data_IF_577720334523
#
_entry.id   IF_577720334523
#
_cell.length_a   1.000
_cell.length_b   1.000
_cell.length_c   1.000
_cell.angle_alpha   90.00
_cell.angle_beta   90.00
_cell.angle_gamma   90.00
#
_symmetry.space_group_name_H-M   'P 1'
#
loop_
_entity.id
_entity.type
_entity.pdbx_description
1 polymer ?
#
# COMPACT_ATOMS: atom_id res chain seq x y z
N UNK A 1 5.01 -64.05 -61.74
CA UNK A 1 4.53 -63.49 -60.23
C UNK A 1 4.53 -62.16 -60.43
N UNK A 2 4.04 -61.02 -60.18
CA UNK A 2 3.67 -60.15 -60.09
C UNK A 2 3.59 -59.93 -58.38
N UNK A 3 4.60 -59.09 -58.03
CA UNK A 3 5.40 -58.89 -56.52
C UNK A 3 4.87 -57.86 -56.03
N UNK A 4 3.56 -58.01 -55.33
CA UNK A 4 2.75 -56.47 -54.38
C UNK A 4 3.57 -56.09 -53.10
N UNK A 5 4.26 -55.00 -53.36
CA UNK A 5 4.99 -54.24 -52.38
C UNK A 5 4.04 -53.46 -51.61
N UNK A 6 4.47 -53.70 -50.00
CA UNK A 6 3.22 -52.23 -49.10
C UNK A 6 3.46 -51.00 -49.58
N UNK A 7 2.62 -50.30 -50.24
CA UNK A 7 2.94 -48.68 -50.64
C UNK A 7 3.16 -47.78 -49.43
N UNK A 8 3.31 -48.56 -48.06
CA UNK A 8 3.08 -47.89 -46.98
C UNK A 8 4.66 -47.03 -46.63
N UNK A 9 5.55 -47.79 -46.92
CA UNK A 9 6.84 -47.39 -46.59
C UNK A 9 7.41 -46.47 -47.22
N UNK A 10 7.12 -46.62 -48.33
CA UNK A 10 7.21 -45.09 -49.19
C UNK A 10 6.56 -43.34 -49.39
N UNK A 11 5.36 -44.14 -48.87
CA UNK A 11 4.71 -42.67 -48.68
C UNK A 11 4.73 -41.30 -48.17
N UNK A 12 6.15 -41.44 -46.85
CA UNK A 12 6.57 -40.11 -46.41
C UNK A 12 8.15 -39.40 -46.78
N UNK A 13 8.35 -40.51 -47.89
CA UNK A 13 9.59 -40.24 -48.79
C UNK A 13 9.14 -39.42 -50.22
N UNK A 14 7.93 -39.22 -50.48
CA UNK A 14 7.73 -38.26 -51.36
C UNK A 14 7.56 -37.50 -51.72
N UNK A 15 8.39 -36.87 -52.57
CA UNK A 15 9.01 -35.77 -53.24
C UNK A 15 7.44 -34.35 -53.31
N UNK A 16 6.33 -35.31 -53.21
CA UNK A 16 5.19 -34.31 -53.20
C UNK A 16 4.94 -33.81 -52.06
N UNK A 17 5.47 -34.20 -50.99
CA UNK A 17 5.46 -33.07 -49.62
C UNK A 17 6.54 -32.23 -48.92
N UNK A 18 7.64 -32.16 -50.02
CA UNK A 18 8.41 -31.24 -50.25
C UNK A 18 8.16 -29.77 -50.17
N UNK A 19 8.62 -29.06 -49.78
CA UNK A 19 8.27 -27.44 -50.16
C UNK A 19 8.63 -27.01 -51.41
N UNK A 20 9.71 -27.33 -52.19
CA UNK A 20 10.25 -27.48 -53.11
C UNK A 20 9.22 -27.96 -54.69
N UNK A 21 8.31 -28.44 -53.69
CA UNK A 21 7.66 -29.54 -55.37
C UNK A 21 5.88 -29.05 -54.87
N UNK A 22 5.38 -28.12 -53.92
CA UNK A 22 4.37 -27.40 -54.76
C UNK A 22 3.75 -27.06 -55.56
N UNK A 23 2.70 -27.45 -56.14
CA UNK A 23 2.03 -27.58 -57.28
C UNK A 23 1.08 -26.42 -57.55
N UNK A 24 1.19 -25.70 -58.86
CA UNK A 24 0.01 -24.85 -58.64
C UNK A 24 -1.16 -24.58 -58.30
N UNK A 25 -1.78 -25.98 -58.30
CA UNK A 25 -3.17 -26.48 -57.64
C UNK A 25 -3.04 -26.01 -56.10
N UNK A 26 -2.27 -26.37 -55.23
CA UNK A 26 -1.88 -26.60 -54.05
C UNK A 26 -1.84 -25.39 -53.39
N UNK A 27 -1.58 -24.48 -54.12
CA UNK A 27 -1.25 -22.76 -53.97
C UNK A 27 -2.62 -22.44 -54.32
N UNK A 28 -2.82 -22.67 -55.06
CA UNK A 28 -4.71 -22.48 -55.53
C UNK A 28 -5.65 -22.68 -54.40
N UNK A 29 -5.50 -23.97 -53.86
CA UNK A 29 -5.85 -24.43 -52.77
C UNK A 29 -5.62 -23.91 -51.18
N UNK A 30 -4.69 -23.28 -51.37
CA UNK A 30 -4.28 -22.58 -49.94
C UNK A 30 -4.76 -21.28 -50.04
N UNK A 31 -4.39 -20.67 -50.91
CA UNK A 31 -5.10 -19.07 -50.79
C UNK A 31 -6.47 -19.39 -51.18
N UNK A 32 -7.18 -20.14 -51.78
CA UNK A 32 -8.92 -20.25 -51.52
C UNK A 32 -9.24 -20.26 -50.30
N UNK A 33 -8.55 -21.50 -49.83
CA UNK A 33 -8.84 -21.62 -47.99
C UNK A 33 -8.49 -20.57 -47.05
N UNK A 34 -7.37 -19.79 -46.94
CA UNK A 34 -7.33 -18.81 -46.56
C UNK A 34 -7.76 -17.63 -46.61
N UNK A 35 -8.52 -17.13 -48.26
CA UNK A 35 -9.45 -16.37 -48.24
C UNK A 35 -10.41 -16.48 -47.48
N UNK A 36 -11.12 -17.78 -47.46
CA UNK A 36 -12.35 -18.03 -47.05
C UNK A 36 -11.88 -18.03 -45.21
N UNK A 37 -10.95 -18.67 -44.54
CA UNK A 37 -10.74 -18.16 -43.32
C UNK A 37 -10.01 -17.14 -42.40
N UNK A 38 -9.39 -16.52 -43.35
CA UNK A 38 -9.17 -15.18 -43.02
C UNK A 38 -9.62 -14.46 -42.62
N UNK A 39 -9.63 -13.94 -41.20
CA UNK A 39 -10.82 -12.76 -40.62
C UNK A 39 -9.60 -11.44 -41.03
N UNK A 40 -10.19 -10.50 -41.98
CA UNK A 40 -9.60 -9.53 -42.42
C UNK A 40 -8.79 -8.23 -41.82
N UNK A 41 -10.31 -8.41 -40.60
CA UNK A 41 -10.58 -7.47 -39.55
C UNK A 41 -9.56 -7.74 -38.35
N UNK A 42 -8.97 -8.88 -38.42
CA UNK A 42 -8.34 -9.18 -37.05
C UNK A 42 -7.42 -7.74 -36.35
N UNK A 43 -7.09 -7.44 -36.44
CA UNK A 43 -6.32 -5.66 -36.16
C UNK A 43 -7.16 -4.74 -35.22
N UNK A 44 -8.84 -5.33 -35.90
CA UNK A 44 -9.20 -4.25 -35.20
C UNK A 44 -10.75 -5.22 -33.83
N UNK A 45 -9.88 -4.45 -32.51
CA UNK A 45 -10.25 -4.81 -31.36
C UNK A 45 -11.46 -4.68 -31.14
N UNK A 46 -11.84 -3.07 -31.49
CA UNK A 46 -13.27 -2.44 -31.30
C UNK A 46 -14.49 -3.25 -32.10
N UNK A 47 -14.12 -3.79 -33.04
CA UNK A 47 -15.51 -4.39 -33.90
C UNK A 47 -15.84 -2.86 -35.06
N UNK A 48 -15.65 -2.00 -35.10
CA UNK A 48 -16.25 -0.74 -35.30
C UNK A 48 -16.66 -0.88 -36.87
N UNK A 49 -14.68 -1.50 -37.74
CA UNK A 49 -14.86 -1.42 -39.33
C UNK A 49 -16.09 -2.50 -39.79
N UNK A 50 -16.15 -3.52 -38.95
CA UNK A 50 -16.41 -4.92 -39.45
C UNK A 50 -17.89 -4.33 -39.12
N UNK A 51 -18.60 -3.56 -37.95
CA UNK A 51 -20.11 -3.43 -38.04
C UNK A 51 -20.53 -2.68 -39.10
N UNK A 52 -19.41 -1.44 -39.49
CA UNK A 52 -20.15 -0.35 -40.46
C UNK A 52 -20.01 -1.01 -41.41
N UNK A 53 -19.09 -1.86 -42.33
CA UNK A 53 -19.16 -2.54 -43.43
C UNK A 53 -20.48 -3.76 -43.26
N UNK A 54 -20.99 -4.43 -42.50
CA UNK A 54 -22.14 -4.91 -42.00
C UNK A 54 -23.60 -3.66 -42.10
N UNK A 55 -23.37 -2.58 -41.59
CA UNK A 55 -24.57 -1.86 -41.77
C UNK A 55 -24.80 -1.07 -43.07
N UNK A 56 -23.35 -1.59 -44.29
CA UNK A 56 -23.50 -0.63 -45.36
C UNK A 56 -24.85 -1.70 -46.50
N UNK A 57 -25.14 -2.79 -46.05
CA UNK A 57 -26.09 -2.86 -46.76
C UNK A 57 -27.51 -3.69 -45.90
N UNK A 58 -28.82 -3.26 -46.13
CA UNK A 58 -30.12 -3.64 -44.82
C UNK A 58 -29.96 -4.96 -45.28
N UNK A 59 -30.18 -5.87 -44.01
CA UNK A 59 -30.57 -7.21 -44.10
C UNK A 59 -29.41 -8.21 -43.53
N UNK A 60 -28.09 -7.55 -43.12
CA UNK A 60 -27.06 -8.04 -42.54
C UNK A 60 -27.08 -7.60 -41.29
N UNK A 61 -27.29 -8.91 -40.18
CA UNK A 61 -27.20 -8.99 -39.01
C UNK A 61 -26.04 -9.37 -38.26
N UNK A 62 -24.94 -8.83 -37.96
CA UNK A 62 -23.78 -8.55 -37.46
C UNK A 62 -23.73 -9.58 -36.05
N UNK A 63 -22.76 -10.15 -35.65
CA UNK A 63 -22.89 -10.55 -34.33
C UNK A 63 -21.33 -10.39 -33.67
N UNK A 64 -21.09 -10.06 -32.35
CA UNK A 64 -19.94 -10.06 -31.60
C UNK A 64 -19.41 -11.51 -31.43
N UNK A 65 -18.24 -11.34 -31.04
CA UNK A 65 -17.56 -12.46 -30.47
C UNK A 65 -17.74 -13.11 -28.92
N UNK A 66 -18.12 -13.82 -28.44
CA UNK A 66 -18.43 -14.54 -26.90
C UNK A 66 -16.98 -14.17 -25.88
N UNK A 67 -17.44 -12.56 -26.01
CA UNK A 67 -16.59 -12.04 -24.64
C UNK A 67 -15.09 -11.64 -25.60
N UNK A 68 -14.72 -11.98 -26.69
CA UNK A 68 -13.17 -12.31 -27.33
C UNK A 68 -13.11 -11.62 -28.72
N UNK A 69 -12.78 -10.32 -28.56
CA UNK A 69 -12.18 -9.56 -30.08
C UNK A 69 -11.91 -10.69 -31.17
N UNK A 70 -12.02 -10.53 -32.07
CA UNK A 70 -11.41 -10.71 -33.57
C UNK A 70 -9.58 -11.00 -33.18
N UNK A 71 -8.96 -11.79 -32.97
CA UNK A 71 -7.21 -12.17 -33.39
C UNK A 71 -7.58 -12.17 -31.43
N UNK A 72 -8.08 -11.79 -30.63
CA UNK A 72 -8.02 -12.38 -28.99
C UNK A 72 -7.22 -10.92 -28.18
N UNK A 73 -7.24 -9.84 -29.14
CA UNK A 73 -6.73 -8.42 -28.30
C UNK A 73 -7.23 -8.06 -26.70
N UNK A 74 -8.27 -8.66 -26.18
CA UNK A 74 -9.11 -8.37 -25.25
C UNK A 74 -9.24 -9.55 -23.94
N UNK A 75 -8.45 -10.40 -24.32
CA UNK A 75 -8.31 -11.50 -23.36
C UNK A 75 -7.49 -11.74 -22.23
N UNK A 76 -6.88 -10.30 -21.84
CA UNK A 76 -6.50 -10.15 -20.78
C UNK A 76 -7.12 -8.90 -19.80
N UNK A 77 -8.55 -8.67 -20.64
CA UNK A 77 -8.82 -7.66 -19.61
C UNK A 77 -10.08 -8.00 -19.16
N UNK A 78 -10.76 -9.16 -20.68
CA UNK A 78 -11.75 -9.61 -20.05
C UNK A 78 -11.25 -10.86 -19.34
N UNK A 79 -10.12 -11.77 -19.29
CA UNK A 79 -10.16 -12.76 -18.13
C UNK A 79 -9.41 -12.05 -16.58
N UNK A 80 -8.80 -10.96 -16.50
CA UNK A 80 -9.31 -9.71 -15.34
C UNK A 80 -10.15 -9.28 -14.89
N UNK A 81 -11.34 -9.01 -15.48
CA UNK A 81 -12.91 -8.46 -15.39
C UNK A 81 -13.60 -9.79 -14.75
N UNK A 82 -13.47 -11.07 -15.43
CA UNK A 82 -14.41 -12.67 -15.04
C UNK A 82 -13.22 -13.12 -14.12
N UNK A 83 -11.96 -13.30 -14.45
CA UNK A 83 -11.62 -13.86 -13.01
C UNK A 83 -10.97 -13.75 -11.52
N UNK A 84 -10.56 -12.05 -11.99
CA UNK A 84 -10.50 -11.04 -10.73
C UNK A 84 -8.85 -11.16 -10.73
N UNK A 85 -8.48 -10.67 -9.27
CA UNK A 85 -7.07 -10.98 -8.50
C UNK A 85 -6.72 -12.31 -8.13
N UNK A 86 -8.23 -12.86 -7.56
CA UNK A 86 -7.72 -14.00 -6.86
C UNK A 86 -9.13 -14.92 -7.14
N UNK A 87 -8.63 -16.31 -7.64
CA UNK A 87 -9.81 -16.96 -8.30
C UNK A 87 -10.08 -17.45 -7.08
N UNK A 88 -11.49 -17.55 -7.12
CA UNK A 88 -12.49 -17.53 -6.03
C UNK A 88 -12.40 -19.26 -5.47
N UNK A 89 -12.50 -20.01 -6.47
CA UNK A 89 -12.61 -21.09 -6.85
C UNK A 89 -11.15 -22.14 -6.91
N UNK A 90 -9.91 -22.51 -6.37
CA UNK A 90 -9.28 -22.41 -6.71
C UNK A 90 -9.36 -24.14 -6.75
N UNK A 91 -8.74 -24.58 -7.83
CA UNK A 91 -8.59 -26.55 -8.08
C UNK A 91 -7.99 -27.28 -7.03
N UNK A 92 -9.07 -27.20 -6.14
CA UNK A 92 -8.52 -27.71 -5.03
C UNK A 92 -9.42 -29.44 -5.23
N UNK A 93 -9.20 -30.59 -4.31
CA UNK A 93 -9.53 -31.87 -4.49
C UNK A 93 -10.64 -31.28 -3.74
N UNK A 94 -11.86 -31.32 -4.13
CA UNK A 94 -13.52 -31.54 -3.96
C UNK A 94 -13.47 -32.77 -2.81
N UNK A 95 -13.98 -32.65 -1.44
CA UNK A 95 -14.44 -33.17 -0.83
C UNK A 95 -15.94 -33.26 -0.75
N UNK A 96 -16.95 -34.84 -1.07
CA UNK A 96 -17.82 -35.02 -0.79
C UNK A 96 -19.11 -34.48 0.33
N UNK A 97 -18.21 -34.04 1.40
CA UNK A 97 -19.08 -33.79 2.41
C UNK A 97 -19.56 -32.48 2.32
N UNK A 98 -21.18 -32.46 2.91
CA UNK A 98 -21.65 -31.65 2.62
C UNK A 98 -21.26 -30.15 3.47
N UNK A 99 -21.31 -29.29 2.77
CA UNK A 99 -20.67 -27.59 3.76
C UNK A 99 -21.17 -27.67 5.15
N UNK A 100 -20.57 -27.28 5.94
CA UNK A 100 -21.46 -27.27 7.52
C UNK A 100 -22.36 -25.86 7.63
N UNK A 101 -22.57 -25.04 6.15
CA UNK A 101 -23.69 -24.31 6.58
C UNK A 101 -23.96 -24.17 4.52
N UNK A 102 -25.84 -25.00 4.55
CA UNK A 102 -26.26 -25.01 3.19
C UNK A 102 -26.41 -23.85 2.45
N UNK A 103 -26.53 -22.43 3.05
CA UNK A 103 -26.53 -20.74 2.83
C UNK A 103 -25.60 -20.09 3.40
N UNK A 104 -25.34 -18.97 2.53
CA UNK A 104 -24.81 -17.83 3.09
C UNK A 104 -25.44 -17.65 4.22
N UNK A 105 -24.49 -17.09 5.94
CA UNK A 105 -25.47 -16.98 6.97
C UNK A 105 -25.69 -15.12 6.69
N UNK A 106 -26.44 -14.56 7.64
CA UNK A 106 -27.42 -13.19 7.36
C UNK A 106 -25.41 -12.41 7.72
N UNK A 107 -25.55 -11.60 6.40
CA UNK A 107 -24.20 -10.47 6.23
C UNK A 107 -24.43 -9.16 6.86
N UNK A 108 -25.81 -8.68 7.70
CA UNK A 108 -26.27 -7.27 7.51
C UNK A 108 -25.28 -6.91 8.83
N UNK A 109 -24.95 -7.39 9.31
CA UNK A 109 -24.22 -6.82 10.57
C UNK A 109 -23.12 -6.38 10.40
N UNK A 110 -22.46 -6.86 9.16
CA UNK A 110 -21.29 -6.08 8.43
C UNK A 110 -20.21 -7.14 9.43
N UNK A 111 -19.05 -6.66 9.29
CA UNK A 111 -17.73 -7.33 9.59
C UNK A 111 -17.57 -7.38 11.18
N UNK A 112 -17.60 -8.41 12.15
CA UNK A 112 -17.22 -8.50 13.58
C UNK A 112 -15.95 -8.31 13.82
N UNK A 113 -15.38 -7.16 14.56
CA UNK A 113 -13.95 -7.57 15.01
C UNK A 113 -14.42 -7.61 16.63
N UNK A 114 -13.91 -8.55 16.98
CA UNK A 114 -14.58 -9.31 18.11
C UNK A 114 -13.37 -8.72 19.41
N UNK A 115 -12.45 -8.02 19.23
CA UNK A 115 -11.47 -7.37 20.04
C UNK A 115 -11.92 -6.21 20.33
N UNK A 116 -12.01 -5.73 19.51
CA UNK A 116 -12.79 -4.26 19.71
C UNK A 116 -14.26 -3.88 20.39
N UNK A 117 -14.61 -4.90 19.92
CA UNK A 117 -16.55 -5.17 20.71
C UNK A 117 -16.13 -5.77 22.18
N UNK A 118 -15.24 -6.64 22.39
CA UNK A 118 -15.06 -6.62 23.77
C UNK A 118 -14.08 -5.66 24.56
N UNK A 119 -13.29 -4.49 23.87
CA UNK A 119 -13.20 -3.28 24.76
C UNK A 119 -14.22 -2.61 24.87
N UNK A 120 -15.18 -2.09 24.44
CA UNK A 120 -16.55 -1.60 23.82
C UNK A 120 -16.40 -2.00 25.38
N UNK A 121 -17.20 -3.15 25.25
CA UNK A 121 -18.06 -3.81 26.71
C UNK A 121 -17.33 -4.24 27.65
N UNK A 122 -16.50 -3.94 27.76
CA UNK A 122 -15.69 -4.11 28.82
C UNK A 122 -14.92 -3.00 29.73
N UNK A 123 -15.02 -1.93 28.72
CA UNK A 123 -14.54 -0.63 28.34
C UNK A 123 -14.76 0.50 30.11
N UNK A 124 -14.22 0.72 30.74
CA UNK A 124 -14.47 1.66 31.97
C UNK A 124 -15.04 2.93 32.14
N UNK A 125 -16.02 2.84 32.40
CA UNK A 125 -17.30 3.93 32.71
C UNK A 125 -17.41 5.12 33.74
N UNK A 126 -16.20 4.95 34.52
CA UNK A 126 -15.66 5.29 35.46
C UNK A 126 -14.79 6.67 35.35
N UNK A 127 -15.20 7.97 34.41
CA UNK A 127 -14.19 8.61 33.97
C UNK A 127 -13.28 9.42 35.20
N UNK A 128 -14.07 9.47 36.32
CA UNK A 128 -13.36 10.85 37.44
C UNK A 128 -12.28 10.12 38.32
N UNK A 129 -11.45 8.62 37.87
CA UNK A 129 -10.68 8.63 38.75
C UNK A 129 -9.56 9.65 39.34
N UNK A 130 -9.13 9.89 40.61
CA UNK A 130 -8.76 10.90 41.24
C UNK A 130 -7.01 10.27 40.44
N UNK A 131 -6.66 9.32 39.96
CA UNK A 131 -5.09 8.92 39.64
C UNK A 131 -5.19 9.33 38.05
N UNK A 132 -6.14 9.83 37.33
CA UNK A 132 -6.19 10.35 36.26
C UNK A 132 -6.71 11.49 35.75
N UNK A 133 -7.77 12.13 36.98
CA UNK A 133 -7.88 13.47 36.85
C UNK A 133 -7.02 13.92 37.70
N UNK A 134 -6.04 14.41 37.73
CA UNK A 134 -5.42 15.36 38.66
C UNK A 134 -6.03 16.76 39.15
N UNK A 135 -7.17 16.90 39.01
CA UNK A 135 -7.74 18.22 39.14
C UNK A 135 -7.35 18.88 40.40
N UNK A 136 -7.10 18.52 41.44
CA UNK A 136 -6.98 18.78 42.75
C UNK A 136 -5.24 19.47 42.93
N UNK A 137 -4.37 18.62 42.33
CA UNK A 137 -3.23 19.36 41.93
C UNK A 137 -2.81 20.47 41.03
N UNK A 138 -3.54 20.17 40.65
CA UNK A 138 -3.39 21.59 39.52
C UNK A 138 -3.82 22.96 39.81
N UNK A 139 -3.13 24.27 39.75
CA UNK A 139 -3.62 25.68 40.06
C UNK A 139 -4.16 25.96 38.89
N UNK A 140 -5.48 26.27 39.58
CA UNK A 140 -6.35 27.25 38.41
C UNK A 140 -5.93 28.74 38.69
N UNK A 141 -5.09 29.45 39.14
CA UNK A 141 -4.71 30.82 39.52
C UNK A 141 -4.13 31.86 38.17
N UNK A 142 -3.78 30.08 37.06
CA UNK A 142 -3.89 31.20 35.74
C UNK A 142 -5.59 31.45 35.56
N UNK A 143 -6.44 30.67 35.53
CA UNK A 143 -7.86 31.19 34.99
C UNK A 143 -8.44 32.04 35.71
N UNK A 144 -7.71 32.55 37.17
CA UNK A 144 -8.53 33.35 38.06
C UNK A 144 -8.08 35.11 38.40
N UNK A 145 -6.74 34.80 38.09
CA UNK A 145 -6.01 36.04 38.09
C UNK A 145 -5.18 36.74 36.32
N UNK A 146 -5.46 38.18 36.27
CA UNK A 146 -5.30 38.88 35.16
C UNK A 146 -3.77 38.34 34.81
N UNK A 147 -3.09 37.71 34.06
CA UNK A 147 -2.07 37.97 33.05
C UNK A 147 -1.38 38.82 33.33
N UNK A 148 -0.02 39.12 33.81
CA UNK A 148 1.10 39.87 34.01
C UNK A 148 1.39 40.73 32.67
N UNK A 149 1.94 41.95 32.47
CA UNK A 149 2.57 42.80 31.16
C UNK A 149 3.43 41.42 31.22
N UNK A 150 4.03 41.48 29.68
CA UNK A 150 4.85 40.75 28.86
C UNK A 150 6.18 41.21 29.88
N UNK A 151 6.62 42.72 30.15
CA UNK A 151 7.82 42.96 30.42
C UNK A 151 7.68 42.87 31.83
N UNK A 152 6.42 42.80 32.79
CA UNK A 152 7.01 42.14 33.83
C UNK A 152 6.99 41.13 34.24
N UNK A 153 6.24 40.30 33.47
CA UNK A 153 6.82 38.90 33.16
C UNK A 153 8.47 38.44 33.00
N UNK A 154 8.47 38.87 32.04
CA UNK A 154 10.26 39.26 31.55
C UNK A 154 11.19 39.19 32.82
N UNK A 155 10.72 40.11 33.31
CA UNK A 155 11.51 40.77 34.70
C UNK A 155 11.12 39.52 35.90
N UNK A 156 10.18 39.13 35.97
CA UNK A 156 10.32 38.32 36.96
C UNK A 156 10.47 36.85 36.80
N UNK A 157 10.77 36.66 35.34
CA UNK A 157 10.84 35.05 35.28
C UNK A 157 12.55 35.16 34.73
N UNK A 158 13.38 36.16 34.94
CA UNK A 158 15.08 36.28 34.78
C UNK A 158 15.20 35.97 36.36
N UNK A 159 16.30 35.04 36.09
CA UNK A 159 16.47 34.64 37.43
C UNK A 159 17.79 35.17 37.87
N UNK A 160 18.16 36.05 36.94
CA UNK A 160 19.23 36.81 37.63
C UNK A 160 18.99 38.38 37.90
N UNK A 161 17.54 38.42 38.10
CA UNK A 161 17.21 39.92 38.74
C UNK A 161 16.68 39.36 40.42
N UNK A 162 16.33 38.16 40.43
CA UNK A 162 15.71 37.74 41.44
C UNK A 162 16.60 36.77 42.88
N UNK A 163 17.38 36.42 41.95
CA UNK A 163 18.35 34.69 42.54
C UNK A 163 19.30 35.77 42.75
N UNK A 164 20.11 36.04 43.67
CA UNK A 164 21.20 37.07 43.83
C UNK A 164 22.81 36.20 43.28
N UNK A 165 22.60 34.32 43.84
CA UNK A 165 23.28 33.34 43.23
C UNK A 165 23.35 33.33 41.83
N UNK A 166 22.51 33.50 41.19
CA UNK A 166 22.22 33.77 39.28
C UNK A 166 23.08 35.36 38.73
N UNK A 167 23.02 36.01 40.03
CA UNK A 167 22.93 37.43 39.50
C UNK A 167 24.50 37.54 39.48
N UNK A 168 25.21 36.96 40.19
CA UNK A 168 26.71 37.09 40.55
C UNK A 168 27.66 35.86 40.79
N UNK A 169 28.38 35.88 40.05
CA UNK A 169 29.04 34.57 40.41
C UNK A 169 29.81 34.45 41.91
N UNK A 170 30.19 33.54 42.67
CA UNK A 170 30.99 33.90 43.78
C UNK A 170 30.21 34.24 44.58
N UNK A 171 28.53 34.71 44.54
CA UNK A 171 27.54 35.01 45.68
C UNK A 171 27.68 33.66 46.40
N UNK A 172 27.32 33.82 47.94
CA UNK A 172 27.26 32.70 48.73
C UNK A 172 26.31 33.27 50.02
N UNK A 173 25.65 32.13 49.61
CA UNK A 173 24.20 32.38 50.91
C UNK A 173 24.64 32.15 52.14
N UNK A 174 24.53 33.50 53.22
CA UNK A 174 25.46 33.72 54.66
C UNK A 174 26.33 34.46 54.25
N UNK A 175 26.85 34.98 52.96
CA UNK A 175 27.79 35.47 53.30
C UNK A 175 29.38 34.91 53.21
N UNK A 176 30.54 35.53 53.03
CA UNK A 176 31.53 35.22 53.54
C UNK A 176 32.42 35.93 54.57
N UNK A 177 32.68 35.06 55.50
CA UNK A 177 32.97 35.82 57.49
C UNK A 177 34.33 36.42 56.53
N UNK A 178 33.93 37.59 57.01
CA UNK A 178 34.94 38.82 57.44
C UNK A 178 36.39 38.44 57.96
N UNK A 179 36.77 36.98 58.59
CA UNK A 179 38.18 37.14 59.28
C UNK A 179 38.78 36.11 57.64
N UNK A 180 38.16 35.35 56.94
CA UNK A 180 38.75 34.89 56.18
C UNK A 180 39.05 35.83 54.79
N UNK A 181 37.91 36.55 54.47
CA UNK A 181 38.78 37.75 53.79
C UNK A 181 39.40 38.45 54.22
N UNK A 182 40.02 38.61 55.37
CA UNK A 182 41.09 39.62 56.01
C UNK A 182 42.30 38.59 55.76
N UNK A 183 42.47 37.32 56.09
CA UNK A 183 43.46 36.26 56.04
C UNK A 183 43.54 36.15 54.58
N UNK A 184 42.89 35.76 53.77
CA UNK A 184 43.10 35.13 52.81
C UNK A 184 43.55 36.96 51.84
N UNK A 185 43.54 38.09 51.93
CA UNK A 185 44.16 39.01 51.36
C UNK A 185 45.02 39.33 52.28
N UNK A 186 45.92 39.31 53.17
CA UNK A 186 46.88 39.39 54.22
C UNK A 186 47.80 38.38 53.24
N UNK A 187 47.50 37.09 53.44
CA UNK A 187 48.31 35.44 52.64
C UNK A 187 48.95 36.34 51.52
N UNK A 188 47.71 36.72 50.31
CA UNK A 188 48.38 37.05 49.12
C UNK A 188 49.17 38.02 49.10
N UNK A 189 48.96 39.05 49.83
CA UNK A 189 49.71 40.31 50.04
C UNK A 189 51.25 39.84 50.70
N UNK A 190 51.62 38.51 51.50
CA UNK A 190 52.34 38.75 52.21
C UNK A 190 53.32 37.31 51.63
N UNK A 191 52.77 37.06 50.23
CA UNK A 191 53.35 35.49 50.33
C UNK A 191 53.33 35.87 48.74
N UNK A 192 54.21 35.11 48.17
CA UNK A 192 54.18 34.81 46.77
C UNK A 192 54.22 33.33 46.51
N UNK A 193 53.53 33.02 45.29
CA UNK A 193 53.13 31.99 44.27
C UNK A 193 54.35 31.02 44.48
N UNK A 194 55.64 30.94 44.55
CA UNK A 194 56.45 30.13 44.84
C UNK A 194 57.19 30.42 45.79
N UNK A 195 56.92 30.72 47.07
CA UNK A 195 57.86 30.89 48.33
C UNK A 195 58.22 29.97 49.16
N UNK A 196 57.33 28.67 48.94
CA UNK A 196 57.38 27.40 49.46
C UNK A 196 57.59 26.46 48.18
N UNK A 197 57.76 26.71 47.13
CA UNK A 197 58.25 25.35 46.40
C UNK A 197 59.70 24.97 46.16
#
# INVERSE_FOLDING_TARGET
MANVYSYTFDTPSRIGLDQCNLSQTDIQNVASCNYRTQNFFAADCSMKTQIELATTQPGIMYNGGFNSGAGGCNIDTSSRLQIGSIQTNPRCRIDLFHRPFATVPYLGRGSVNPVMEAQIQQGEQIVNKRSINNLGEKSYIKYHQTPLLPAVQDTFNNSATKIENDASDGWIRGGVPSRELTRDTDYFNKHSTYQYA
#
